data_IF_995032070001
#
_entry.id   IF_995032070001
#
_cell.length_a   1.000
_cell.length_b   1.000
_cell.length_c   1.000
_cell.angle_alpha   90.00
_cell.angle_beta   90.00
_cell.angle_gamma   90.00
#
_symmetry.space_group_name_H-M   'P 1'
#
loop_
_entity.id
_entity.type
_entity.pdbx_description
1 polymer ?
#
# COMPACT_ATOMS: atom_id res chain seq x y z
N UNK A 1 27.24 -31.43 15.95
CA UNK A 1 27.03 -29.36 16.56
C UNK A 1 26.14 -29.75 15.38
N UNK A 2 24.74 -29.36 15.82
CA UNK A 2 23.46 -28.87 14.95
C UNK A 2 23.58 -26.85 15.06
N UNK A 3 23.34 -26.32 14.27
CA UNK A 3 23.11 -25.09 13.87
C UNK A 3 21.32 -24.68 14.34
N UNK A 4 20.97 -23.99 15.37
CA UNK A 4 19.85 -23.57 15.53
C UNK A 4 19.07 -22.31 14.65
N UNK A 5 18.28 -22.41 14.16
CA UNK A 5 17.66 -20.82 12.95
C UNK A 5 16.25 -20.90 13.97
N UNK A 6 16.41 -19.02 14.67
CA UNK A 6 15.25 -18.60 15.28
C UNK A 6 14.40 -18.07 13.98
N UNK A 7 13.29 -18.39 14.55
CA UNK A 7 12.46 -17.61 13.27
C UNK A 7 12.04 -15.78 13.81
N UNK A 8 12.39 -15.38 12.59
CA UNK A 8 11.96 -13.90 12.70
C UNK A 8 10.75 -13.18 12.57
N UNK A 9 10.01 -13.95 12.28
CA UNK A 9 8.70 -14.15 11.69
C UNK A 9 7.97 -13.59 12.82
N UNK A 10 6.75 -12.19 12.46
CA UNK A 10 5.94 -11.81 13.39
C UNK A 10 4.72 -12.28 12.61
N UNK A 11 3.65 -13.14 13.31
CA UNK A 11 2.67 -13.49 12.81
C UNK A 11 1.44 -13.00 13.54
N UNK A 12 0.70 -12.83 12.63
CA UNK A 12 -1.14 -12.37 13.42
C UNK A 12 -2.11 -12.90 12.13
N UNK A 13 -3.29 -13.66 12.82
CA UNK A 13 -4.22 -14.19 12.47
C UNK A 13 -5.00 -13.44 11.76
N UNK A 14 -5.76 -13.50 10.66
CA UNK A 14 -6.38 -13.02 9.80
C UNK A 14 -7.62 -13.72 9.90
N UNK A 15 -8.97 -12.27 10.90
CA UNK A 15 -10.03 -12.92 10.86
C UNK A 15 -11.40 -12.30 10.25
N UNK A 16 -12.13 -12.97 10.33
CA UNK A 16 -13.59 -12.65 9.61
C UNK A 16 -13.98 -11.75 10.49
N UNK A 17 -15.40 -11.11 10.38
CA UNK A 17 -16.18 -10.20 11.14
C UNK A 17 -16.51 -10.89 12.45
N UNK A 18 -17.19 -12.61 12.09
CA UNK A 18 -17.54 -13.10 13.10
C UNK A 18 -16.36 -13.89 13.95
N UNK A 19 -15.08 -13.55 13.58
CA UNK A 19 -13.57 -14.18 14.27
C UNK A 19 -13.67 -15.44 13.83
N UNK A 20 -13.94 -15.58 12.57
CA UNK A 20 -13.14 -16.98 11.91
C UNK A 20 -12.41 -17.21 11.12
N UNK A 21 -11.34 -17.73 11.32
CA UNK A 21 -9.64 -17.25 11.01
C UNK A 21 -9.64 -17.92 9.21
N UNK A 22 -9.45 -16.77 8.61
CA UNK A 22 -9.04 -17.25 7.18
C UNK A 22 -8.19 -17.25 7.14
N UNK A 23 -6.79 -17.01 7.39
CA UNK A 23 -5.51 -16.72 7.28
C UNK A 23 -4.24 -16.35 8.46
N UNK A 24 -3.34 -16.10 7.61
CA UNK A 24 -1.95 -15.57 8.85
C UNK A 24 -1.42 -14.54 8.08
N UNK A 25 -0.92 -13.36 8.77
CA UNK A 25 -0.15 -12.65 8.02
C UNK A 25 1.06 -12.73 9.01
N UNK A 26 1.89 -12.97 8.09
CA UNK A 26 3.70 -13.47 8.74
C UNK A 26 4.41 -12.41 7.97
N UNK A 27 5.54 -11.80 8.61
CA UNK A 27 6.70 -11.04 7.83
C UNK A 27 7.65 -10.94 8.85
N UNK A 28 8.85 -10.60 8.32
CA UNK A 28 9.85 -10.58 9.03
C UNK A 28 10.24 -8.56 9.13
N UNK A 29 10.23 -8.16 10.32
CA UNK A 29 10.64 -6.79 10.30
C UNK A 29 11.77 -6.56 10.09
N UNK A 30 13.01 -6.93 9.84
CA UNK A 30 13.80 -7.02 9.03
C UNK A 30 13.91 -7.16 8.06
N UNK A 31 12.91 -7.62 7.38
CA UNK A 31 13.17 -7.64 5.72
C UNK A 31 13.25 -6.21 5.17
N UNK A 32 13.89 -5.37 4.52
CA UNK A 32 14.58 -4.70 3.80
C UNK A 32 12.82 -4.15 2.72
N UNK A 33 13.12 -5.30 2.09
CA UNK A 33 11.87 -5.39 0.73
C UNK A 33 10.48 -5.00 1.21
N UNK A 34 9.84 -4.26 2.60
CA UNK A 34 8.96 -4.08 3.09
C UNK A 34 9.32 -2.14 3.19
N UNK A 35 10.44 -2.33 3.35
CA UNK A 35 10.57 -0.30 3.16
C UNK A 35 10.59 0.42 2.40
N UNK A 36 11.29 -0.66 1.17
CA UNK A 36 11.52 -0.18 -0.25
C UNK A 36 9.78 -0.36 -0.75
N UNK A 37 9.09 -0.71 -0.71
CA UNK A 37 7.75 -1.15 -1.31
C UNK A 37 6.99 0.13 -0.67
N UNK A 38 7.30 0.04 0.48
CA UNK A 38 6.45 0.94 1.32
C UNK A 38 6.93 3.23 0.81
N UNK A 39 8.41 3.21 0.35
CA UNK A 39 9.11 4.01 0.03
C UNK A 39 8.38 4.20 -1.23
N UNK A 40 8.15 3.51 -2.12
CA UNK A 40 7.72 3.39 -3.69
C UNK A 40 6.15 3.37 -3.56
N UNK A 41 5.92 3.13 -2.90
CA UNK A 41 4.00 3.91 -2.59
C UNK A 41 3.67 4.98 -2.74
N UNK A 42 4.61 5.45 -1.62
CA UNK A 42 4.68 6.98 -1.24
C UNK A 42 4.94 8.28 -2.14
N UNK A 43 5.92 7.57 -2.73
CA UNK A 43 6.14 8.36 -3.93
C UNK A 43 5.47 8.22 -5.17
N UNK A 44 4.72 7.16 -5.11
CA UNK A 44 3.72 7.27 -6.52
C UNK A 44 2.38 7.63 -6.30
N UNK A 45 1.92 6.97 -4.96
CA UNK A 45 1.08 7.92 -4.44
C UNK A 45 1.13 9.27 -4.66
N UNK A 46 2.59 10.05 -4.34
CA UNK A 46 1.97 11.53 -4.05
C UNK A 46 2.56 12.05 -5.49
N UNK A 47 2.48 11.27 -6.42
CA UNK A 47 2.87 11.82 -7.79
C UNK A 47 1.33 11.68 -8.69
N UNK A 48 -0.21 10.43 -8.66
CA UNK A 48 -0.74 10.24 -8.74
C UNK A 48 -1.86 11.37 -8.11
N UNK A 49 -1.42 11.57 -6.70
CA UNK A 49 -2.76 12.31 -6.13
C UNK A 49 -2.32 13.53 -6.90
N UNK A 50 -1.39 14.10 -7.26
CA UNK A 50 -1.09 15.29 -8.46
C UNK A 50 -1.29 15.48 -8.82
N UNK A 51 -1.46 14.73 -9.95
CA UNK A 51 -2.43 14.79 -11.40
C UNK A 51 -3.76 14.25 -11.06
N UNK A 52 -4.52 13.92 -10.14
CA UNK A 52 -5.67 13.33 -9.85
C UNK A 52 -6.35 14.64 -9.61
N UNK A 53 -5.30 15.50 -8.62
CA UNK A 53 -5.74 17.09 -8.26
C UNK A 53 -6.04 17.91 -9.61
N UNK A 54 -4.99 17.90 -10.87
CA UNK A 54 -5.29 18.64 -11.71
C UNK A 54 -6.53 18.22 -12.62
N UNK A 55 -7.17 16.63 -12.23
CA UNK A 55 -8.35 16.47 -12.75
C UNK A 55 -9.96 17.13 -12.25
N UNK A 56 -9.46 16.74 -11.07
CA UNK A 56 -10.70 17.50 -9.74
C UNK A 56 -11.14 18.73 -10.30
N UNK A 57 -10.24 19.26 -10.81
CA UNK A 57 -10.10 21.16 -11.31
C UNK A 57 -10.99 20.96 -12.47
N UNK A 58 -11.82 19.96 -13.00
CA UNK A 58 -12.68 20.19 -13.76
C UNK A 58 -14.07 20.44 -13.66
N UNK A 59 -14.43 21.57 -14.08
CA UNK A 59 -16.18 21.33 -13.75
C UNK A 59 -16.84 20.33 -14.12
N UNK A 60 -18.05 20.09 -12.99
CA UNK A 60 -18.62 19.07 -13.20
C UNK A 60 -19.99 19.51 -13.74
N UNK A 61 -20.15 19.00 -15.40
CA UNK A 61 -21.11 18.99 -16.03
C UNK A 61 -22.54 19.00 -15.38
N UNK A 62 -23.65 19.24 -15.89
CA UNK A 62 -24.95 19.35 -15.73
C UNK A 62 -25.61 17.63 -16.61
N UNK A 63 -25.52 16.76 -15.43
CA UNK A 63 -25.77 15.63 -15.94
C UNK A 63 -27.45 15.26 -16.82
N UNK A 64 -27.99 16.64 -16.87
CA UNK A 64 -29.63 16.56 -17.39
C UNK A 64 -29.78 15.80 -19.11
N UNK A 65 -28.24 16.10 -19.90
CA UNK A 65 -28.41 15.57 -20.96
C UNK A 65 -29.58 16.05 -22.27
N UNK A 66 -29.83 17.24 -22.21
CA UNK A 66 -30.79 17.75 -22.90
C UNK A 66 -30.38 18.23 -24.40
N UNK A 67 -29.16 17.86 -24.09
CA UNK A 67 -28.97 18.26 -26.11
C UNK A 67 -26.83 18.09 -25.95
N UNK A 68 -27.05 17.92 -27.52
CA UNK A 68 -25.70 17.74 -27.95
C UNK A 68 -24.74 17.77 -27.00
N UNK A 69 -24.51 19.07 -27.08
CA UNK A 69 -23.38 19.99 -26.26
C UNK A 69 -23.27 19.56 -24.98
N UNK A 70 -24.21 19.49 -24.24
CA UNK A 70 -24.29 19.06 -22.52
C UNK A 70 -23.48 17.34 -22.60
N UNK A 71 -24.09 16.64 -24.18
CA UNK A 71 -23.29 15.36 -24.05
C UNK A 71 -22.07 15.34 -24.21
N UNK A 72 -21.33 16.59 -25.21
CA UNK A 72 -20.02 16.40 -25.13
C UNK A 72 -19.24 16.96 -24.01
N UNK A 73 -19.73 17.63 -23.18
CA UNK A 73 -19.06 17.88 -21.71
C UNK A 73 -19.34 17.48 -20.68
N UNK A 74 -19.91 16.62 -20.80
CA UNK A 74 -20.55 15.25 -20.53
C UNK A 74 -19.38 14.25 -20.55
N UNK A 75 -19.26 14.18 -22.17
CA UNK A 75 -18.51 13.20 -22.11
C UNK A 75 -16.82 13.36 -21.52
N UNK A 76 -16.64 14.71 -21.97
CA UNK A 76 -14.97 15.59 -21.76
C UNK A 76 -14.84 15.32 -19.87
N UNK A 77 -16.00 15.13 -19.06
CA UNK A 77 -15.44 15.18 -17.86
C UNK A 77 -15.50 13.80 -17.40
N UNK A 78 -16.30 12.77 -18.10
CA UNK A 78 -16.26 11.35 -17.90
C UNK A 78 -14.68 10.75 -18.74
N UNK A 79 -14.19 11.47 -19.55
CA UNK A 79 -13.02 11.16 -20.21
C UNK A 79 -11.96 11.31 -18.87
N UNK A 80 -12.17 12.73 -18.78
CA UNK A 80 -10.64 12.89 -17.34
C UNK A 80 -11.06 12.11 -16.14
N UNK A 81 -12.66 11.37 -15.66
CA UNK A 81 -12.86 10.80 -14.52
C UNK A 81 -12.08 9.36 -14.52
N UNK A 82 -12.37 8.88 -16.09
CA UNK A 82 -11.83 7.85 -16.36
C UNK A 82 -10.18 7.85 -16.39
N UNK A 83 -9.56 8.90 -16.80
CA UNK A 83 -8.25 9.14 -16.58
C UNK A 83 -7.49 8.73 -15.31
N UNK A 84 -8.33 9.64 -14.22
CA UNK A 84 -8.08 9.52 -12.76
C UNK A 84 -7.87 8.12 -11.90
N UNK A 85 -9.36 7.90 -12.77
CA UNK A 85 -9.54 6.33 -12.28
C UNK A 85 -8.53 5.11 -12.76
N UNK A 86 -7.61 5.61 -13.88
CA UNK A 86 -7.30 4.48 -14.74
C UNK A 86 -5.25 4.82 -13.39
N UNK A 87 -5.21 5.99 -13.62
CA UNK A 87 -3.96 6.21 -12.25
C UNK A 87 -4.50 5.35 -11.53
N UNK A 88 -5.38 5.82 -10.53
CA UNK A 88 -5.48 4.58 -9.29
C UNK A 88 -5.30 3.53 -9.23
N UNK A 89 -6.17 2.87 -9.97
CA UNK A 89 -5.74 1.37 -10.81
C UNK A 89 -4.42 0.65 -10.90
N UNK A 90 -3.71 1.65 -11.16
CA UNK A 90 -2.20 1.50 -11.43
C UNK A 90 -0.89 1.71 -10.58
N UNK A 91 -1.74 2.31 -9.50
CA UNK A 91 -1.18 2.76 -8.34
C UNK A 91 -1.53 1.48 -7.61
N UNK A 92 -2.54 0.82 -7.77
CA UNK A 92 -3.17 -0.16 -6.69
C UNK A 92 -2.63 -1.52 -6.55
N UNK A 93 -2.47 -1.86 -8.44
CA UNK A 93 -2.09 -2.78 -8.50
C UNK A 93 -0.34 -2.82 -8.44
N UNK A 94 0.52 -1.89 -7.76
CA UNK A 94 1.69 -2.01 -7.72
C UNK A 94 2.09 -1.98 -6.43
N UNK A 95 0.44 -1.71 -5.70
CA UNK A 95 0.70 -2.18 -4.12
C UNK A 95 0.35 -3.81 -4.22
N UNK A 96 -0.18 -3.82 -4.42
CA UNK A 96 -1.13 -5.30 -4.13
C UNK A 96 0.53 -6.20 -4.73
N UNK A 97 0.91 -6.08 -5.90
CA UNK A 97 2.07 -7.02 -6.28
C UNK A 97 3.35 -6.49 -5.73
N UNK A 98 3.66 -5.72 -4.92
CA UNK A 98 4.51 -5.12 -4.12
C UNK A 98 4.70 -6.04 -3.00
N UNK A 99 3.03 -5.72 -1.92
CA UNK A 99 2.75 -6.41 -0.91
C UNK A 99 2.42 -8.14 -1.02
N UNK A 100 2.13 -8.42 -2.63
CA UNK A 100 2.31 -9.97 -2.45
C UNK A 100 3.22 -11.00 -2.78
N UNK A 101 4.78 -9.92 -3.19
CA UNK A 101 5.90 -9.93 -3.34
C UNK A 101 6.36 -10.65 -1.71
N UNK A 102 6.19 -10.16 -0.46
CA UNK A 102 6.29 -9.75 0.50
C UNK A 102 5.91 -11.02 1.67
N UNK A 103 3.86 -10.94 1.34
CA UNK A 103 3.40 -11.58 2.42
C UNK A 103 2.63 -12.99 1.96
N UNK A 104 2.91 -13.02 0.42
CA UNK A 104 2.03 -13.68 -0.40
C UNK A 104 0.85 -13.48 -0.94
N UNK A 105 0.61 -13.75 -2.34
CA UNK A 105 -0.75 -13.38 -2.98
C UNK A 105 -1.70 -13.70 -2.53
N UNK A 106 -1.89 -15.35 -2.09
CA UNK A 106 -3.23 -15.74 -1.07
C UNK A 106 -3.68 -14.41 0.09
N UNK A 107 -2.27 -14.26 0.84
CA UNK A 107 -3.08 -13.54 1.71
C UNK A 107 -3.06 -12.22 1.57
N UNK A 108 -2.79 -11.54 0.16
CA UNK A 108 -3.72 -10.18 0.25
C UNK A 108 -4.41 -10.08 -0.32
N UNK A 109 -4.99 -11.62 -1.25
CA UNK A 109 -6.20 -11.89 -1.59
C UNK A 109 -7.30 -11.62 -0.65
N UNK A 110 -7.09 -12.42 0.64
CA UNK A 110 -7.81 -12.41 1.82
C UNK A 110 -8.47 -10.95 2.35
N UNK A 111 -7.32 -9.58 1.94
CA UNK A 111 -7.70 -8.33 2.26
C UNK A 111 -8.62 -8.03 0.87
N UNK A 112 -8.21 -7.94 -0.16
CA UNK A 112 -8.95 -7.39 -1.29
C UNK A 112 -10.06 -7.59 -2.00
N UNK A 113 -9.93 -9.14 -1.62
CA UNK A 113 -11.28 -9.78 -2.32
C UNK A 113 -11.71 -9.72 -3.65
N UNK A 114 -10.20 -9.55 -4.06
CA UNK A 114 -10.98 -9.47 -5.59
C UNK A 114 -10.71 -8.02 -6.18
N UNK A 115 -10.78 -6.91 -5.13
CA UNK A 115 -11.35 -5.38 -6.08
C UNK A 115 -9.90 -5.00 -6.07
N UNK A 116 -10.03 -3.37 -6.47
CA UNK A 116 -8.68 -2.61 -6.67
C UNK A 116 -8.83 -1.84 -6.06
N UNK A 117 -9.09 -1.88 -4.33
CA UNK A 117 -8.95 -0.77 -3.59
C UNK A 117 -7.94 -0.42 -2.37
N UNK A 118 -7.04 0.25 -2.67
CA UNK A 118 -6.31 0.50 -1.81
C UNK A 118 -6.96 0.74 -0.33
N UNK A 119 -7.67 1.01 -0.05
CA UNK A 119 -7.82 1.25 1.67
C UNK A 119 -8.18 -0.49 2.27
N UNK A 120 -8.59 -1.49 1.73
CA UNK A 120 -8.09 -3.06 1.77
C UNK A 120 -7.34 -3.26 2.58
N UNK A 121 -6.53 -2.60 2.17
CA UNK A 121 -4.56 -2.58 2.59
C UNK A 121 -4.49 -2.05 3.43
N UNK A 122 -4.96 -1.22 4.00
CA UNK A 122 -4.52 0.48 5.07
C UNK A 122 -4.53 -1.16 6.36
N UNK A 123 -5.42 -1.90 6.92
CA UNK A 123 -5.10 -2.99 8.29
C UNK A 123 -3.81 -3.75 7.71
N UNK A 124 -2.83 -3.90 6.82
CA UNK A 124 -1.48 -4.32 6.94
C UNK A 124 -0.74 -3.46 7.25
N UNK A 125 -0.89 -2.33 6.46
CA UNK A 125 -0.11 -0.67 6.93
C UNK A 125 -0.21 -0.33 8.08
N UNK A 126 -0.97 -0.59 8.60
CA UNK A 126 -1.15 0.03 10.22
C UNK A 126 -0.57 -0.90 11.27
N UNK A 127 -0.60 -2.39 10.78
CA UNK A 127 -0.02 -3.50 11.79
C UNK A 127 0.94 -3.26 11.74
N UNK A 128 2.15 -3.12 10.54
CA UNK A 128 3.21 -3.29 10.43
C UNK A 128 3.90 -2.41 10.95
N UNK A 129 3.40 -1.07 10.45
CA UNK A 129 4.04 0.43 11.15
C UNK A 129 4.36 0.43 12.20
N UNK A 130 4.40 0.12 13.03
CA UNK A 130 4.89 0.16 14.50
C UNK A 130 5.96 -0.66 14.87
N UNK A 131 5.79 -1.75 14.03
CA UNK A 131 7.32 -2.90 13.60
C UNK A 131 8.51 -2.38 13.35
N UNK A 132 8.10 -1.63 12.21
CA UNK A 132 9.32 -1.32 10.95
C UNK A 132 9.81 -0.08 11.51
N UNK A 133 9.11 0.83 12.53
CA UNK A 133 9.46 1.99 13.35
C UNK A 133 10.71 1.81 14.66
N UNK A 134 10.41 0.97 14.83
CA UNK A 134 10.95 0.35 16.12
C UNK A 134 12.28 -0.07 15.65
N UNK A 135 12.24 -1.00 14.79
CA UNK A 135 13.27 -1.87 14.53
C UNK A 135 13.99 -1.09 13.51
N UNK A 136 13.92 -0.26 12.69
CA UNK A 136 14.69 1.07 12.19
C UNK A 136 15.43 1.86 13.21
N UNK A 137 14.45 2.10 14.10
CA UNK A 137 15.48 3.11 15.64
C UNK A 137 16.52 2.04 15.82
N UNK A 138 16.10 0.90 16.21
CA UNK A 138 16.78 0.01 16.71
C UNK A 138 18.03 -0.24 16.25
N UNK A 139 18.18 -0.70 14.87
CA UNK A 139 19.11 0.17 13.91
C UNK A 139 20.18 0.90 13.47
N UNK A 140 19.00 2.29 13.59
CA UNK A 140 19.99 3.27 13.87
C UNK A 140 21.18 3.40 14.74
N UNK A 141 20.63 3.00 15.95
CA UNK A 141 20.80 2.79 17.32
C UNK A 141 22.25 2.31 17.60
N UNK A 142 22.06 1.12 16.90
CA UNK A 142 22.80 -0.03 16.86
C UNK A 142 24.56 0.61 16.13
N UNK A 143 24.27 1.54 14.78
CA UNK A 143 25.27 1.91 14.42
C UNK A 143 25.63 2.97 14.91
N UNK A 144 25.09 4.15 15.29
CA UNK A 144 25.55 5.14 16.15
C UNK A 144 26.63 4.61 17.72
N UNK A 145 26.10 3.46 18.28
CA UNK A 145 26.78 2.58 19.27
C UNK A 145 28.08 2.35 18.81
N UNK A 146 27.93 1.57 17.39
CA UNK A 146 29.40 0.75 16.47
C UNK A 146 30.14 2.19 16.25
N UNK A 147 29.56 3.68 15.72
CA UNK A 147 30.43 4.78 15.73
C UNK A 147 31.23 5.03 16.64
N UNK A 148 30.40 5.20 17.85
CA UNK A 148 31.38 6.04 19.01
C UNK A 148 32.32 4.77 19.46
N UNK A 149 32.27 3.47 19.72
CA UNK A 149 33.01 2.46 19.40
C UNK A 149 34.34 2.31 19.19
N UNK A 150 34.00 2.36 18.05
CA UNK A 150 35.18 3.10 16.77
C UNK A 150 36.20 4.06 17.04
N UNK A 151 35.45 5.46 17.45
CA UNK A 151 36.12 6.68 17.85
C UNK A 151 36.97 6.49 19.05
N UNK A 152 36.94 5.82 19.92
CA UNK A 152 37.46 5.74 21.33
C UNK A 152 38.76 4.83 20.77
#
# INVERSE_FOLDING_TARGET
MALTIKSRFIKEDIVDEQGNKLGELKFNPNDSRIMKTLSNLVKEFGNAVKEIEKIDKIERPNLELKNIEEFENASEYFAAFDKATDIEIDVVNKLINGFSEIFGKDTIELFTQGTKDAESLLPIISFIEPYIKENRQGKVNKYLDNKNDIME
#
